data_IF_378334536389
#
_entry.id   IF_378334536389
#
_cell.length_a   1.000
_cell.length_b   1.000
_cell.length_c   1.000
_cell.angle_alpha   90.00
_cell.angle_beta   90.00
_cell.angle_gamma   90.00
#
_symmetry.space_group_name_H-M   'P 1'
#
loop_
_entity.id
_entity.type
_entity.pdbx_description
1 polymer ?
#
# COMPACT_ATOMS: atom_id res chain seq x y z
N UNK A 1 -5.75 -21.63 62.56
CA UNK A 1 -4.53 -20.72 61.58
C UNK A 1 -4.12 -21.15 60.62
N UNK A 2 -3.52 -22.36 60.88
CA UNK A 2 -2.82 -22.82 59.90
C UNK A 2 -3.61 -22.90 58.39
N UNK A 3 -5.28 -23.65 58.15
CA UNK A 3 -5.67 -23.85 56.87
C UNK A 3 -6.12 -22.26 56.22
N UNK A 4 -6.13 -20.94 57.28
CA UNK A 4 -6.00 -19.95 56.12
C UNK A 4 -5.17 -19.15 55.30
N UNK A 5 -3.58 -19.74 55.91
CA UNK A 5 -2.77 -19.55 55.39
C UNK A 5 -2.60 -20.12 54.26
N UNK A 6 -2.86 -21.47 53.95
CA UNK A 6 -2.90 -22.22 52.80
C UNK A 6 -3.88 -21.74 51.72
N UNK A 7 -4.64 -21.31 52.23
CA UNK A 7 -5.87 -20.21 51.09
C UNK A 7 -5.72 -19.51 50.67
N UNK A 8 -4.23 -18.59 51.57
CA UNK A 8 -4.00 -17.00 51.13
C UNK A 8 -3.11 -17.44 50.23
N UNK A 9 -2.56 -18.65 50.05
CA UNK A 9 -1.23 -19.02 49.13
C UNK A 9 -2.11 -19.35 47.93
N UNK A 10 -3.12 -20.54 48.13
CA UNK A 10 -3.44 -20.50 46.64
C UNK A 10 -4.10 -20.13 45.92
N UNK A 11 -4.71 -18.82 46.92
CA UNK A 11 -5.56 -17.65 45.84
C UNK A 11 -4.33 -16.86 45.15
N UNK A 12 -3.26 -16.70 46.10
CA UNK A 12 -2.09 -15.94 45.44
C UNK A 12 -1.40 -16.31 43.91
N UNK A 13 -1.44 -17.37 43.97
CA UNK A 13 -0.79 -18.47 42.63
C UNK A 13 -1.81 -18.24 41.89
N UNK A 14 -2.71 -18.59 42.18
CA UNK A 14 -4.01 -18.68 40.92
C UNK A 14 -3.92 -17.25 40.42
N UNK A 15 -3.67 -16.28 41.51
CA UNK A 15 -3.89 -15.09 40.68
C UNK A 15 -3.09 -14.25 40.10
N UNK A 16 -1.65 -14.94 40.31
CA UNK A 16 0.00 -15.09 39.80
C UNK A 16 -0.31 -15.65 38.01
N UNK A 17 -0.63 -16.88 38.18
CA UNK A 17 -1.24 -17.74 36.80
C UNK A 17 -2.07 -17.07 36.27
N UNK A 18 -3.21 -16.31 36.12
CA UNK A 18 -4.21 -15.62 35.47
C UNK A 18 -3.00 -14.12 35.47
N UNK A 19 -2.63 -13.95 35.83
CA UNK A 19 -2.27 -12.49 35.44
C UNK A 19 -0.70 -12.56 34.72
N UNK A 20 0.43 -13.64 34.47
CA UNK A 20 0.95 -14.63 33.28
C UNK A 20 0.05 -15.08 32.34
N UNK A 21 -0.58 -15.54 32.17
CA UNK A 21 -1.31 -15.76 31.18
C UNK A 21 -2.60 -14.81 30.56
N UNK A 22 -3.03 -13.58 31.15
CA UNK A 22 -3.17 -12.83 30.63
C UNK A 22 -1.72 -11.62 29.76
N UNK A 23 -1.04 -11.52 30.17
CA UNK A 23 0.14 -10.88 30.03
C UNK A 23 0.90 -11.99 28.79
N UNK A 24 0.78 -13.02 28.32
CA UNK A 24 1.15 -13.98 27.23
C UNK A 24 0.16 -13.78 26.19
N UNK A 25 -1.19 -13.86 26.63
CA UNK A 25 -2.23 -13.50 25.90
C UNK A 25 -2.55 -12.32 25.13
N UNK A 26 -1.92 -11.17 25.81
CA UNK A 26 -2.36 -9.72 25.11
C UNK A 26 -1.67 -9.10 24.21
N UNK A 27 -0.39 -9.81 23.59
CA UNK A 27 0.56 -9.38 22.18
C UNK A 27 -0.60 -10.03 21.10
N UNK A 28 -1.34 -11.41 21.72
CA UNK A 28 -1.80 -11.82 20.73
C UNK A 28 -3.81 -11.51 20.36
N UNK A 29 -4.01 -10.83 21.34
CA UNK A 29 -5.47 -9.75 21.14
C UNK A 29 -5.23 -8.74 20.80
N UNK A 30 -4.07 -7.82 21.22
CA UNK A 30 -3.97 -6.87 19.95
C UNK A 30 -3.75 -6.21 19.19
N UNK A 31 -2.73 -7.76 18.58
CA UNK A 31 -2.70 -7.77 17.18
C UNK A 31 -4.03 -9.00 16.39
N UNK A 32 -4.84 -9.23 16.65
CA UNK A 32 -6.26 -9.80 16.42
C UNK A 32 -6.91 -7.94 16.45
N UNK A 33 -7.45 -7.56 17.28
CA UNK A 33 -7.51 -6.32 16.94
C UNK A 33 -7.33 -5.49 15.85
N UNK A 34 -5.81 -5.08 16.17
CA UNK A 34 -5.17 -4.12 14.74
C UNK A 34 -5.53 -4.88 13.34
N UNK A 35 -5.81 -6.41 13.59
CA UNK A 35 -6.35 -6.91 12.31
C UNK A 35 -7.58 -6.30 11.56
N UNK A 36 -8.15 -6.58 12.58
CA UNK A 36 -10.07 -6.48 12.21
C UNK A 36 -9.44 -4.71 11.71
N UNK A 37 -8.87 -3.93 12.48
CA UNK A 37 -9.24 -1.96 11.85
C UNK A 37 -8.43 -2.37 10.06
N UNK A 38 -7.37 -3.33 10.09
CA UNK A 38 -7.09 -3.63 8.74
C UNK A 38 -7.50 -4.25 7.78
N UNK A 39 -8.53 -5.15 7.84
CA UNK A 39 -9.71 -5.80 6.92
C UNK A 39 -11.02 -4.52 7.22
N UNK A 40 -11.14 -4.06 7.59
CA UNK A 40 -12.40 -2.65 7.74
C UNK A 40 -11.61 -1.43 6.64
N UNK A 41 -10.38 -1.71 6.51
CA UNK A 41 -10.20 -0.17 5.90
C UNK A 41 -9.40 0.81 6.93
N UNK A 42 -9.51 0.37 7.86
CA UNK A 42 -8.97 1.63 9.50
C UNK A 42 -7.84 1.77 9.57
N UNK A 43 -6.66 2.11 8.35
CA UNK A 43 -5.63 1.59 8.52
C UNK A 43 -4.46 2.69 9.25
N UNK A 44 -4.91 4.14 9.62
CA UNK A 44 -4.58 4.81 10.29
C UNK A 44 -4.91 4.37 11.92
N UNK A 45 -5.99 3.57 12.39
CA UNK A 45 -6.64 3.17 13.76
C UNK A 45 -5.63 1.87 14.09
N UNK A 46 -5.62 1.02 13.03
CA UNK A 46 -4.67 0.30 13.39
C UNK A 46 -3.62 0.45 13.90
N UNK A 47 -2.62 1.33 12.68
CA UNK A 47 -1.35 1.68 13.41
C UNK A 47 -1.22 2.73 14.72
N UNK A 48 -1.74 3.32 14.90
CA UNK A 48 -1.91 4.11 16.36
C UNK A 48 -2.05 2.95 17.24
N UNK A 49 -3.27 1.83 17.05
CA UNK A 49 -3.50 1.22 18.05
C UNK A 49 -2.55 0.36 18.38
N UNK A 50 -1.76 -0.03 17.62
CA UNK A 50 -0.57 -0.90 17.98
C UNK A 50 0.50 -0.27 18.39
N UNK A 51 1.07 0.75 17.76
CA UNK A 51 2.21 1.68 18.29
C UNK A 51 1.84 2.40 19.82
N UNK A 52 0.65 2.46 20.39
CA UNK A 52 0.60 3.44 21.58
C UNK A 52 0.60 1.67 22.78
N UNK A 53 -0.16 0.46 21.99
CA UNK A 53 0.04 -0.52 23.41
C UNK A 53 0.63 -1.90 23.59
N UNK A 54 1.57 -2.14 22.01
CA UNK A 54 1.78 -3.31 21.68
C UNK A 54 3.53 -3.28 22.12
N UNK A 55 4.39 -4.74 21.94
CA UNK A 55 5.48 -4.67 21.51
C UNK A 55 6.20 -4.19 20.05
N UNK A 56 7.72 -4.31 20.02
CA UNK A 56 8.11 -3.73 18.65
C UNK A 56 7.40 -4.79 17.64
N UNK A 57 7.55 -6.22 18.01
CA UNK A 57 7.31 -7.50 16.79
C UNK A 57 5.76 -7.79 16.30
N UNK A 58 4.68 -7.23 17.26
CA UNK A 58 3.29 -7.13 16.77
C UNK A 58 3.18 -5.61 16.22
N UNK A 59 3.75 -4.37 16.01
CA UNK A 59 4.21 -3.38 15.39
C UNK A 59 4.81 -3.88 13.98
N UNK A 60 5.73 -4.80 13.87
CA UNK A 60 6.42 -4.88 12.40
C UNK A 60 5.26 -5.80 12.01
N UNK A 61 4.68 -6.68 12.39
CA UNK A 61 3.72 -7.22 11.76
C UNK A 61 2.63 -6.68 11.17
N UNK A 62 1.91 -5.48 11.71
CA UNK A 62 1.19 -4.68 11.11
C UNK A 62 1.75 -4.08 9.83
N UNK A 63 2.89 -2.98 10.44
CA UNK A 63 3.81 -2.75 9.22
C UNK A 63 3.63 -3.72 8.04
N UNK A 64 4.30 -4.68 7.91
CA UNK A 64 3.95 -5.68 6.80
C UNK A 64 2.53 -6.07 6.41
N UNK A 65 1.63 -6.24 6.91
CA UNK A 65 0.43 -6.24 6.58
C UNK A 65 -0.06 -4.93 5.93
N UNK A 66 0.01 -3.71 6.59
CA UNK A 66 -0.21 -2.38 5.84
C UNK A 66 0.35 -2.19 4.66
N UNK A 67 1.85 -2.90 4.45
CA UNK A 67 2.68 -2.69 2.98
C UNK A 67 2.07 -3.65 2.19
N UNK A 68 1.87 -5.13 2.37
CA UNK A 68 0.92 -5.90 1.83
C UNK A 68 -0.34 -5.45 1.00
N UNK A 69 -1.34 -4.95 2.18
CA UNK A 69 -2.32 -4.31 1.19
C UNK A 69 -2.19 -3.17 0.56
N UNK A 70 -1.07 -2.06 0.75
CA UNK A 70 -0.29 -0.98 -0.04
C UNK A 70 -0.15 -0.98 -1.73
N UNK A 71 0.43 -2.15 -1.50
CA UNK A 71 1.46 -2.78 -2.62
C UNK A 71 -0.29 -3.94 -3.50
N UNK A 72 -0.98 -4.42 -2.95
CA UNK A 72 -1.87 -4.96 -3.90
C UNK A 72 -2.81 -3.46 -4.44
N UNK A 73 -3.37 -2.42 -3.74
CA UNK A 73 -4.03 -1.55 -4.38
C UNK A 73 -2.85 -0.61 -5.06
N UNK A 74 -1.71 -0.44 -4.71
CA UNK A 74 -0.71 0.35 -5.54
C UNK A 74 -0.95 -0.16 -6.64
N UNK A 75 -0.50 -1.64 -6.95
CA UNK A 75 -0.32 -2.50 -8.44
C UNK A 75 -1.75 -2.37 -9.44
N UNK A 76 -2.60 -1.77 -8.78
CA UNK A 76 -3.95 -1.82 -9.66
C UNK A 76 -3.66 0.03 -10.14
N UNK A 77 -2.99 0.57 -9.30
CA UNK A 77 -3.21 1.92 -9.96
C UNK A 77 -1.98 2.48 -10.78
N UNK A 78 -0.70 1.53 -10.69
CA UNK A 78 0.11 1.31 -11.41
C UNK A 78 -0.18 0.80 -12.93
N UNK A 79 -1.30 -0.17 -13.24
CA UNK A 79 -1.65 -1.17 -14.53
C UNK A 79 -2.64 0.46 -14.92
N UNK A 80 -3.12 1.54 -14.29
CA UNK A 80 -4.04 2.52 -14.76
C UNK A 80 -3.20 3.03 -15.65
N UNK A 81 -2.07 3.32 -15.09
CA UNK A 81 -0.74 4.30 -15.25
C UNK A 81 -0.40 3.76 -16.69
N UNK A 82 0.34 2.59 -16.70
CA UNK A 82 0.39 1.86 -18.25
C UNK A 82 -0.17 2.00 -18.76
N UNK A 83 -1.75 1.30 -18.64
CA UNK A 83 -2.70 1.89 -19.83
C UNK A 83 -2.66 3.45 -20.26
N UNK A 84 -2.39 4.24 -19.34
CA UNK A 84 -2.44 5.75 -20.31
C UNK A 84 -1.23 5.49 -21.33
N UNK A 85 0.12 5.48 -20.67
CA UNK A 85 1.04 5.13 -20.94
C UNK A 85 0.83 4.46 -22.54
N UNK A 86 0.37 3.64 -22.68
CA UNK A 86 0.52 2.84 -23.90
C UNK A 86 -0.54 3.46 -24.79
N UNK A 87 -1.79 4.36 -24.08
CA UNK A 87 -2.17 4.78 -24.93
C UNK A 87 -1.82 6.04 -25.65
N UNK A 88 -1.02 6.79 -24.90
CA UNK A 88 -0.47 7.73 -25.66
C UNK A 88 0.52 7.30 -26.66
N UNK A 89 1.65 6.52 -26.48
CA UNK A 89 2.39 5.68 -27.32
C UNK A 89 1.53 5.27 -28.89
N UNK A 90 0.51 5.01 -28.76
CA UNK A 90 -0.44 4.39 -29.34
C UNK A 90 -0.73 5.20 -30.66
N UNK A 91 -1.50 7.06 -29.52
CA UNK A 91 -1.33 7.79 -30.52
C UNK A 91 -0.49 8.48 -31.45
N UNK A 92 0.66 8.49 -30.85
CA UNK A 92 1.98 9.01 -31.53
C UNK A 92 2.31 8.26 -32.64
N UNK A 93 2.32 6.84 -32.60
CA UNK A 93 2.39 6.07 -33.91
C UNK A 93 1.07 6.55 -34.67
N UNK A 94 -0.12 6.50 -34.61
CA UNK A 94 -0.97 7.34 -35.95
C UNK A 94 -0.38 8.75 -36.11
N UNK A 95 -0.09 9.55 -35.43
CA UNK A 95 0.60 10.38 -35.75
C UNK A 95 1.51 10.74 -36.61
N UNK A 96 2.91 9.85 -36.72
CA UNK A 96 3.72 9.67 -36.80
C UNK A 96 3.20 9.15 -39.26
N UNK A 97 2.34 8.42 -38.37
CA UNK A 97 1.71 8.03 -40.09
C UNK A 97 0.78 8.90 -40.50
N UNK A 98 0.43 10.17 -40.45
CA UNK A 98 -0.54 11.89 -40.92
C UNK A 98 -1.77 10.51 -40.85
N UNK A 99 -2.40 9.87 -39.77
CA UNK A 99 -3.61 9.41 -39.36
C UNK A 99 -4.48 10.81 -38.77
N UNK A 100 -4.41 11.60 -39.00
CA UNK A 100 -5.20 12.83 -38.99
C UNK A 100 -6.61 12.48 -37.56
N UNK A 101 -7.23 10.97 -37.68
CA UNK A 101 -7.85 11.14 -36.91
C UNK A 101 -8.28 10.41 -35.99
N UNK A 102 -7.30 10.38 -34.77
CA UNK A 102 -7.56 9.90 -33.49
C UNK A 102 -7.93 10.33 -32.70
N UNK A 103 -9.21 9.55 -32.09
CA UNK A 103 -10.13 10.05 -30.77
C UNK A 103 -9.44 9.04 -29.81
N UNK A 104 -9.23 10.23 -28.76
CA UNK A 104 -9.25 9.56 -27.38
C UNK A 104 -9.89 8.34 -26.74
N UNK A 105 -9.70 7.13 -26.82
CA UNK A 105 -10.55 6.17 -26.24
C UNK A 105 -11.16 6.76 -24.78
N UNK A 106 -12.58 6.74 -24.64
CA UNK A 106 -12.88 6.64 -23.74
C UNK A 106 -12.27 6.25 -22.49
N UNK A 107 -12.11 5.25 -22.36
CA UNK A 107 -11.12 4.04 -21.33
C UNK A 107 -10.23 5.19 -21.03
N UNK A 108 -9.83 5.83 -21.40
CA UNK A 108 -8.49 7.06 -21.36
C UNK A 108 -8.88 7.85 -20.07
N UNK A 109 -9.60 8.82 -20.89
CA UNK A 109 -10.18 9.62 -19.67
C UNK A 109 -10.49 9.26 -18.74
N UNK A 110 -11.63 7.71 -18.25
CA UNK A 110 -11.86 6.85 -17.07
C UNK A 110 -11.00 6.64 -16.47
N UNK A 111 -9.20 6.14 -16.98
CA UNK A 111 -8.30 5.92 -16.34
C UNK A 111 -7.88 6.82 -15.75
N UNK A 112 -7.63 7.96 -16.13
CA UNK A 112 -6.68 9.55 -16.02
C UNK A 112 -7.61 9.90 -14.66
N UNK A 113 -9.23 9.61 -14.52
CA UNK A 113 -9.98 10.37 -13.25
C UNK A 113 -9.62 9.05 -12.16
N UNK A 114 -9.86 7.67 -12.66
CA UNK A 114 -10.01 6.87 -11.51
C UNK A 114 -8.31 7.02 -10.63
N UNK A 115 -7.26 7.91 -11.32
CA UNK A 115 -5.85 7.42 -10.32
C UNK A 115 -6.07 8.47 -9.37
N UNK A 116 -7.51 9.36 -9.24
CA UNK A 116 -7.71 9.89 -7.93
C UNK A 116 -8.30 9.49 -6.84
N UNK A 117 -8.29 7.77 -6.99
CA UNK A 117 -8.64 6.89 -6.28
C UNK A 117 -7.59 6.18 -5.28
N UNK A 118 -6.73 6.19 -6.46
CA UNK A 118 -5.48 5.89 -5.91
C UNK A 118 -4.16 6.53 -5.38
N UNK A 119 -4.32 8.06 -5.96
CA UNK A 119 -3.66 9.01 -4.72
C UNK A 119 -4.42 9.56 -3.63
N UNK A 120 -5.49 9.19 -3.34
CA UNK A 120 -6.00 9.26 -2.16
C UNK A 120 -5.89 8.08 -1.00
N UNK A 121 -5.24 7.53 -2.00
CA UNK A 121 -4.69 6.18 -0.77
C UNK A 121 -3.43 6.42 0.02
N UNK A 122 -2.79 7.61 -0.44
CA UNK A 122 -1.58 8.67 0.49
C UNK A 122 -2.33 9.04 1.85
N UNK A 123 -3.36 9.50 1.77
CA UNK A 123 -4.46 10.04 2.75
C UNK A 123 -4.70 8.95 3.90
N UNK A 124 -4.78 8.07 3.66
CA UNK A 124 -4.87 6.46 4.18
C UNK A 124 -4.08 6.05 4.88
N UNK A 125 -3.11 5.66 4.21
CA UNK A 125 -1.32 4.92 4.60
C UNK A 125 -0.64 6.28 4.25
N UNK A 126 0.45 6.57 5.30
CA UNK A 126 1.24 7.08 5.35
C UNK A 126 2.51 6.32 5.19
N UNK A 127 3.50 6.89 4.79
CA UNK A 127 5.08 6.37 4.48
C UNK A 127 5.69 5.38 5.69
N UNK A 128 5.35 6.20 6.79
CA UNK A 128 5.52 5.49 8.39
C UNK A 128 4.97 4.26 8.36
N UNK A 129 3.76 4.17 7.72
CA UNK A 129 2.87 2.83 8.15
C UNK A 129 3.65 1.48 6.73
N UNK A 130 4.45 2.15 6.15
CA UNK A 130 5.22 1.29 5.10
C UNK A 130 6.32 0.97 5.34
N UNK A 131 6.78 -0.83 5.06
CA UNK A 131 7.99 -1.56 5.56
C UNK A 131 9.09 -0.30 4.65
N UNK A 132 10.48 -0.06 5.33
CA UNK A 132 11.08 0.35 5.15
C UNK A 132 12.22 0.52 3.85
N UNK A 133 11.88 -0.68 3.30
CA UNK A 133 12.48 -1.13 1.85
C UNK A 133 11.30 -0.46 0.55
N UNK A 134 10.36 -0.55 0.91
CA UNK A 134 9.64 0.14 0.23
C UNK A 134 9.10 1.78 0.09
N UNK A 135 9.70 2.42 0.96
CA UNK A 135 9.47 3.82 1.13
C UNK A 135 9.89 4.61 0.20
N UNK A 136 10.83 4.46 -0.90
CA UNK A 136 11.51 4.69 -2.13
C UNK A 136 10.43 4.71 -3.13
N UNK A 137 9.92 3.44 -2.73
CA UNK A 137 8.94 3.25 -3.88
C UNK A 137 7.38 4.08 -3.64
N UNK A 138 6.82 3.96 -2.85
CA UNK A 138 6.03 4.36 -1.96
C UNK A 138 5.79 6.41 -2.86
N UNK A 139 6.87 7.07 -2.03
CA UNK A 139 7.34 7.91 -2.56
C UNK A 139 6.97 8.70 -4.48
N UNK A 140 7.69 7.55 -4.91
CA UNK A 140 7.76 7.53 -6.65
C UNK A 140 6.79 7.54 -6.87
N UNK A 141 5.90 6.51 -6.38
CA UNK A 141 4.69 6.04 -6.90
C UNK A 141 3.22 6.99 -6.58
N UNK A 142 3.57 8.06 -5.88
CA UNK A 142 2.76 9.26 -5.98
C UNK A 142 3.01 10.21 -6.63
N UNK A 143 3.97 10.53 -6.80
CA UNK A 143 4.68 11.74 -7.19
C UNK A 143 3.84 10.80 -8.88
N UNK A 144 4.19 9.76 -9.53
CA UNK A 144 4.11 9.51 -10.72
C UNK A 144 2.66 9.72 -11.10
N UNK A 145 1.61 8.86 -9.85
CA UNK A 145 0.25 9.23 -10.52
C UNK A 145 -0.20 10.65 -10.31
N UNK A 146 0.47 11.51 -9.33
CA UNK A 146 -0.03 12.92 -9.83
C UNK A 146 0.57 13.49 -10.59
N UNK A 147 2.06 13.65 -11.21
CA UNK A 147 2.09 14.11 -12.51
C UNK A 147 1.41 13.40 -13.70
N UNK A 148 1.01 12.34 -13.40
CA UNK A 148 0.12 11.72 -14.60
C UNK A 148 -1.06 12.38 -14.87
N UNK A 149 -1.78 12.52 -13.52
CA UNK A 149 -2.98 13.14 -13.40
C UNK A 149 -2.91 14.30 -14.29
N UNK A 150 -2.38 15.31 -13.40
CA UNK A 150 -2.13 16.60 -13.32
C UNK A 150 -1.54 17.03 -14.93
N UNK A 151 -0.62 16.50 -15.65
CA UNK A 151 -0.14 16.53 -17.00
C UNK A 151 -0.42 16.34 -18.26
N UNK A 152 -1.22 15.13 -17.74
CA UNK A 152 -1.81 14.20 -18.82
C UNK A 152 -2.55 14.89 -20.37
N UNK A 153 -3.09 15.83 -20.45
CA UNK A 153 -3.47 17.12 -21.39
C UNK A 153 -2.53 17.48 -21.94
N UNK A 154 -1.24 18.01 -21.21
CA UNK A 154 -0.07 18.60 -21.53
C UNK A 154 1.02 17.52 -22.36
N UNK A 155 0.69 16.05 -21.63
CA UNK A 155 1.42 14.50 -22.45
C UNK A 155 0.50 15.15 -24.26
N UNK A 156 -0.62 15.09 -24.65
CA UNK A 156 -0.83 15.19 -25.63
C UNK A 156 -0.38 16.19 -26.52
N UNK A 157 -0.55 17.24 -25.99
CA UNK A 157 -0.15 18.33 -26.36
C UNK A 157 1.51 18.26 -26.97
N UNK A 158 2.06 17.75 -26.55
CA UNK A 158 3.74 17.66 -26.46
C UNK A 158 4.04 16.26 -27.37
N UNK A 159 2.89 15.45 -27.75
CA UNK A 159 3.15 14.13 -28.57
C UNK A 159 4.13 14.08 -29.16
N UNK A 160 4.49 14.94 -29.96
CA UNK A 160 5.64 15.12 -31.10
C UNK A 160 6.78 15.81 -30.54
N UNK A 161 7.15 15.85 -29.51
CA UNK A 161 8.53 16.45 -28.48
C UNK A 161 9.06 14.80 -28.21
N UNK A 162 10.33 14.90 -29.01
CA UNK A 162 11.48 14.17 -28.49
C UNK A 162 12.05 13.57 -26.86
N UNK A 163 11.98 15.07 -26.37
CA UNK A 163 12.43 15.09 -25.09
C UNK A 163 11.19 14.92 -24.44
N UNK A 164 10.05 15.13 -24.87
CA UNK A 164 8.84 14.63 -23.85
C UNK A 164 8.64 13.09 -23.65
N UNK A 165 8.54 12.49 -25.30
CA UNK A 165 8.86 11.36 -25.31
C UNK A 165 9.27 10.65 -24.43
N UNK A 166 10.98 10.81 -24.65
CA UNK A 166 12.06 10.05 -23.29
C UNK A 166 10.90 10.48 -21.89
N UNK A 167 10.55 11.71 -21.70
CA UNK A 167 10.43 11.52 -20.39
C UNK A 167 9.18 10.71 -19.77
N UNK A 168 8.15 10.78 -20.70
CA UNK A 168 7.13 9.28 -20.56
C UNK A 168 7.87 8.60 -20.66
N UNK A 169 8.72 7.40 -21.59
CA UNK A 169 9.51 6.61 -21.40
C UNK A 169 9.57 5.97 -19.96
N UNK A 170 10.47 7.02 -19.84
CA UNK A 170 11.49 6.88 -18.27
C UNK A 170 10.31 6.46 -17.66
N UNK A 171 9.48 7.59 -17.73
CA UNK A 171 8.26 7.52 -16.19
C UNK A 171 7.44 5.68 -16.59
N UNK A 172 7.00 5.41 -17.14
CA UNK A 172 6.91 3.99 -17.59
C UNK A 172 7.75 2.96 -17.28
N UNK A 173 9.09 3.20 -17.49
CA UNK A 173 10.36 2.23 -16.38
C UNK A 173 10.30 2.03 -15.11
N UNK A 174 10.13 2.84 -14.96
CA UNK A 174 9.82 3.39 -13.18
C UNK A 174 9.07 2.90 -12.76
N UNK A 175 7.92 2.65 -13.46
CA UNK A 175 6.29 1.78 -12.75
C UNK A 175 6.44 0.49 -12.64
N UNK A 176 7.21 0.11 -13.89
CA UNK A 176 7.48 -1.32 -14.36
C UNK A 176 8.74 -1.85 -13.52
N UNK A 177 9.75 -0.61 -12.72
CA UNK A 177 10.88 -1.27 -11.74
C UNK A 177 9.77 -1.62 -10.20
N UNK A 178 8.86 -0.49 -10.15
CA UNK A 178 7.97 -0.38 -8.82
C UNK A 178 7.03 -1.68 -8.65
N UNK A 179 6.48 -1.91 -9.86
CA UNK A 179 5.56 -3.09 -10.07
C UNK A 179 6.39 -4.94 -9.43
N UNK A 180 7.51 -4.55 -9.92
CA UNK A 180 8.56 -5.61 -9.55
C UNK A 180 8.68 -5.91 -8.19
N UNK A 181 9.01 -4.52 -8.01
CA UNK A 181 9.47 -4.14 -6.22
C UNK A 181 8.43 -5.03 -5.04
N UNK A 182 6.78 -4.29 -5.48
CA UNK A 182 5.72 -4.28 -5.23
C UNK A 182 5.34 -6.31 -5.17
N UNK A 183 5.26 -6.49 -6.47
CA UNK A 183 5.48 -8.08 -6.57
C UNK A 183 6.27 -8.97 -5.71
N UNK A 184 7.23 -8.48 -5.66
CA UNK A 184 8.60 -9.20 -5.32
C UNK A 184 8.30 -9.27 -3.66
N UNK A 185 7.77 -8.07 -2.83
CA UNK A 185 7.68 -7.87 -1.42
C UNK A 185 6.67 -8.64 -0.95
N UNK A 186 5.59 -8.90 -2.16
CA UNK A 186 4.38 -9.56 -1.46
C UNK A 186 4.74 -11.10 -2.00
N UNK A 187 5.32 -11.56 -2.90
CA UNK A 187 6.04 -12.45 -2.74
C UNK A 187 6.64 -13.30 -1.88
N UNK A 188 7.68 -12.67 -1.34
CA UNK A 188 8.62 -12.71 0.01
C UNK A 188 7.71 -12.80 1.01
N UNK A 189 6.56 -12.04 0.99
CA UNK A 189 6.08 -11.64 2.44
C UNK A 189 4.60 -12.05 2.31
N UNK A 190 4.08 -13.27 1.72
CA UNK A 190 3.08 -13.66 1.80
C UNK A 190 2.91 -14.39 3.35
N UNK A 191 2.22 -13.79 4.36
CA UNK A 191 1.76 -14.23 5.35
C UNK A 191 0.73 -15.20 4.89
N UNK A 192 0.99 -16.39 4.80
CA UNK A 192 0.84 -17.62 5.12
C UNK A 192 -0.40 -17.93 6.22
N UNK A 193 -1.63 -17.14 5.86
CA UNK A 193 -2.80 -17.66 7.33
C UNK A 193 -2.48 -18.89 7.75
N UNK A 194 -1.95 -19.28 8.87
CA UNK A 194 -2.05 -20.45 9.11
C UNK A 194 -3.70 -20.45 9.58
N UNK A 195 -4.10 -21.65 8.92
CA UNK A 195 -5.29 -21.73 9.10
C UNK A 195 -5.37 -22.70 10.29
#
# INVERSE_FOLDING_TARGET
>A
MKNKKILVLIISIIMIVAVVSLIIAMPKIQLNKAANYLKNGEYKEAYQYINNKSNEENKEIVKELTTEIFCDRASKGIQKVDNIINQCINIMKKVDRNDVDYTLDNNVNTDVLALSNYISLEDEISSDMISDELQDCYTKYFYILKYVKENFYDILDHINDDEFISNVANLGTDMNKMANDFFSYADNHKFKAKT
#
